data_IF_883160428784
#
_entry.id   IF_883160428784
#
_cell.length_a   1.000
_cell.length_b   1.000
_cell.length_c   1.000
_cell.angle_alpha   90.00
_cell.angle_beta   90.00
_cell.angle_gamma   90.00
#
_symmetry.space_group_name_H-M   'P 1'
#
loop_
_entity.id
_entity.type
_entity.pdbx_description
1 polymer ?
#
# COMPACT_ATOMS: atom_id res chain seq x y z
N UNK A 1 4.44 0.29 -17.62
CA UNK A 1 4.08 -1.18 -18.28
C UNK A 1 5.17 -1.90 -17.84
N UNK A 2 6.42 -2.31 -18.61
CA UNK A 2 7.45 -3.36 -18.87
C UNK A 2 8.46 -3.11 -17.26
N UNK A 3 8.34 -1.89 -16.79
CA UNK A 3 9.19 -1.49 -15.80
C UNK A 3 8.20 -2.16 -14.29
N UNK A 4 7.07 -1.34 -14.31
CA UNK A 4 6.22 -2.12 -13.22
C UNK A 4 6.12 -3.68 -13.77
N UNK A 5 5.66 -4.15 -14.56
CA UNK A 5 5.60 -5.38 -14.79
C UNK A 5 6.58 -6.85 -14.44
N UNK A 6 7.70 -5.98 -14.18
CA UNK A 6 9.31 -6.75 -14.04
C UNK A 6 9.35 -7.06 -12.52
N UNK A 7 9.19 -5.49 -11.92
CA UNK A 7 8.68 -5.48 -10.38
C UNK A 7 8.08 -6.10 -9.87
N UNK A 8 6.63 -6.44 -10.02
CA UNK A 8 5.71 -6.96 -9.98
C UNK A 8 6.24 -8.49 -9.69
N UNK A 9 6.81 -8.90 -10.90
CA UNK A 9 7.09 -10.38 -11.75
C UNK A 9 8.13 -10.56 -9.98
N UNK A 10 8.87 -9.71 -9.63
CA UNK A 10 9.76 -10.04 -8.83
C UNK A 10 9.70 -10.15 -7.75
N UNK A 11 8.62 -9.36 -7.35
CA UNK A 11 7.95 -9.52 -5.77
C UNK A 11 7.30 -10.67 -5.54
N UNK A 12 6.59 -11.33 -6.78
CA UNK A 12 5.94 -12.33 -7.05
C UNK A 12 6.99 -13.78 -6.83
N UNK A 13 7.52 -12.93 -7.36
CA UNK A 13 8.75 -14.81 -7.58
C UNK A 13 9.24 -14.64 -5.96
N UNK A 14 9.31 -13.57 -5.51
CA UNK A 14 9.74 -13.71 -4.00
C UNK A 14 8.66 -13.98 -3.00
N UNK A 15 7.51 -13.95 -3.37
CA UNK A 15 6.41 -14.47 -3.02
C UNK A 15 6.36 -16.54 -2.95
N UNK A 16 6.62 -16.35 -3.79
CA UNK A 16 6.77 -18.28 -4.48
C UNK A 16 7.72 -18.76 -3.65
N UNK A 17 9.05 -18.33 -3.80
CA UNK A 17 10.43 -18.78 -2.87
C UNK A 17 10.23 -18.81 -1.81
N UNK A 18 9.72 -17.89 -0.86
CA UNK A 18 9.49 -17.88 0.42
C UNK A 18 8.31 -18.67 1.09
N UNK A 19 7.35 -19.03 0.14
CA UNK A 19 6.08 -19.97 0.51
C UNK A 19 6.39 -21.67 0.29
N UNK A 20 7.31 -21.77 -1.17
CA UNK A 20 8.22 -23.20 -1.22
C UNK A 20 8.94 -23.22 0.24
N UNK A 21 9.56 -22.53 0.56
CA UNK A 21 10.76 -22.54 1.65
C UNK A 21 9.73 -22.81 2.98
N UNK A 22 8.81 -22.33 3.04
CA UNK A 22 7.45 -22.49 4.33
C UNK A 22 6.94 -24.12 4.22
N UNK A 23 6.76 -23.95 3.42
CA UNK A 23 5.90 -25.55 3.05
C UNK A 23 6.95 -26.55 3.29
N UNK A 24 8.44 -26.67 2.98
CA UNK A 24 9.27 -27.44 3.12
C UNK A 24 9.42 -27.59 4.93
N UNK A 25 9.12 -26.51 5.32
CA UNK A 25 8.99 -26.30 7.51
C UNK A 25 8.07 -26.99 8.10
N UNK A 26 6.77 -26.65 7.88
CA UNK A 26 5.79 -26.71 8.18
C UNK A 26 4.09 -27.16 7.66
N UNK A 27 3.13 -27.92 7.88
CA UNK A 27 2.03 -28.26 6.48
C UNK A 27 1.19 -27.19 6.94
N UNK A 28 0.93 -25.82 7.78
CA UNK A 28 0.10 -25.15 8.19
C UNK A 28 -0.36 -24.01 7.18
N UNK A 29 0.38 -23.56 6.31
CA UNK A 29 0.25 -22.28 5.68
C UNK A 29 -0.35 -22.68 4.08
N UNK A 30 -1.78 -22.14 4.42
CA UNK A 30 -2.20 -22.75 2.58
C UNK A 30 -2.10 -20.84 1.69
N UNK A 31 -1.35 -21.14 1.63
CA UNK A 31 -0.77 -20.29 -0.02
C UNK A 31 -0.78 -20.67 -0.94
N UNK A 32 -2.26 -21.10 -1.93
CA UNK A 32 -1.92 -22.38 -3.28
C UNK A 32 -2.22 -20.83 -3.98
N UNK A 33 -1.21 -21.12 -5.20
CA UNK A 33 -1.24 -20.48 -6.34
C UNK A 33 -2.26 -21.85 -7.61
N UNK A 34 -2.86 -20.98 -8.26
CA UNK A 34 -3.53 -21.97 -9.31
C UNK A 34 -2.98 -21.12 -10.48
N UNK A 35 -3.62 -21.77 -12.15
CA UNK A 35 -3.92 -21.02 -13.17
C UNK A 35 -4.94 -20.43 -13.48
N UNK A 36 -5.30 -18.99 -13.81
CA UNK A 36 -7.06 -18.70 -14.14
C UNK A 36 -7.11 -19.17 -15.33
N UNK A 37 -7.90 -19.23 -15.99
CA UNK A 37 -8.93 -19.47 -17.11
C UNK A 37 -8.61 -17.77 -17.74
N UNK A 38 -9.02 -17.50 -18.97
CA UNK A 38 -9.29 -15.88 -19.57
C UNK A 38 -10.80 -15.68 -19.00
N UNK A 39 -11.49 -16.53 -18.94
CA UNK A 39 -13.06 -16.57 -18.74
C UNK A 39 -13.11 -15.89 -17.27
N UNK A 40 -12.27 -16.06 -16.04
CA UNK A 40 -12.66 -15.59 -15.06
C UNK A 40 -12.05 -14.03 -15.00
N UNK A 41 -11.80 -13.40 -16.42
CA UNK A 41 -11.21 -11.87 -15.87
C UNK A 41 -12.33 -10.91 -17.07
N UNK A 42 -12.92 -11.68 -17.76
CA UNK A 42 -13.62 -11.15 -19.22
C UNK A 42 -14.83 -10.97 -18.22
N UNK A 43 -15.10 -11.34 -17.03
CA UNK A 43 -16.68 -10.93 -16.01
C UNK A 43 -16.06 -9.65 -15.86
N UNK A 44 -14.97 -9.27 -15.34
CA UNK A 44 -14.91 -7.71 -14.94
C UNK A 44 -14.81 -7.04 -15.82
N UNK A 45 -14.06 -6.90 -16.92
CA UNK A 45 -13.82 -6.16 -18.07
C UNK A 45 -15.22 -6.23 -18.91
N UNK A 46 -16.56 -7.45 -18.50
CA UNK A 46 -18.07 -6.70 -19.18
C UNK A 46 -18.78 -6.11 -18.22
N UNK A 47 -18.25 -6.17 -16.64
CA UNK A 47 -19.42 -5.93 -15.59
C UNK A 47 -18.97 -4.10 -15.58
N UNK A 48 -18.25 -3.88 -16.08
CA UNK A 48 -18.14 -1.85 -16.65
C UNK A 48 -17.31 -1.34 -15.62
N UNK A 49 -16.34 -2.57 -15.35
CA UNK A 49 -15.59 -1.73 -13.77
C UNK A 49 -14.16 -1.39 -15.12
N UNK A 50 -13.57 -0.05 -15.56
CA UNK A 50 -12.51 -0.03 -15.70
C UNK A 50 -11.05 -0.27 -15.08
N UNK A 51 -10.37 -1.45 -15.01
CA UNK A 51 -9.31 -1.58 -14.18
C UNK A 51 -8.34 -1.29 -14.93
N UNK A 52 -6.97 -0.64 -13.06
CA UNK A 52 -5.72 -0.34 -13.86
C UNK A 52 -4.95 -1.46 -14.77
N UNK A 53 -4.11 -1.36 -15.61
CA UNK A 53 -3.32 -1.90 -16.06
C UNK A 53 -2.36 -2.88 -15.43
N UNK A 54 -1.81 -2.72 -14.49
CA UNK A 54 -1.00 -3.10 -13.50
C UNK A 54 -1.87 -4.43 -13.00
N UNK A 55 -3.17 -3.98 -12.38
CA UNK A 55 -3.83 -4.70 -11.51
C UNK A 55 -4.79 -6.09 -12.20
N UNK A 56 -5.24 -5.68 -14.14
CA UNK A 56 -4.89 -6.56 -14.44
C UNK A 56 -4.08 -7.75 -15.03
N UNK A 57 -2.61 -6.90 -15.01
CA UNK A 57 -1.51 -8.23 -15.34
C UNK A 57 -1.38 -8.71 -13.78
N UNK A 58 -1.37 -7.71 -12.38
CA UNK A 58 -1.70 -9.17 -11.57
C UNK A 58 -2.80 -9.56 -11.55
N UNK A 59 -4.13 -10.04 -11.91
CA UNK A 59 -5.21 -10.81 -11.79
C UNK A 59 -4.86 -12.27 -12.92
N UNK A 60 -4.30 -11.44 -14.25
CA UNK A 60 -4.39 -12.58 -15.04
C UNK A 60 -3.07 -13.53 -14.86
N UNK A 61 -1.67 -13.12 -14.21
CA UNK A 61 -0.37 -14.23 -13.99
C UNK A 61 -0.78 -14.30 -12.46
N UNK A 62 -1.20 -13.88 -11.62
CA UNK A 62 -1.12 -14.16 -10.18
C UNK A 62 -2.41 -14.66 -9.55
N UNK A 63 -2.80 -16.08 -8.57
CA UNK A 63 -3.61 -16.49 -8.03
C UNK A 63 -3.13 -16.15 -6.46
N UNK A 64 -3.23 -15.09 -5.62
CA UNK A 64 -3.45 -14.82 -3.95
C UNK A 64 -4.52 -15.54 -4.13
N UNK A 65 -4.97 -16.51 -3.54
CA UNK A 65 -6.25 -17.29 -3.14
C UNK A 65 -6.71 -17.25 -1.51
N UNK A 66 -5.46 -16.65 -0.77
CA UNK A 66 -5.37 -16.03 0.69
C UNK A 66 -3.68 -16.18 1.21
N UNK A 67 -3.76 -14.73 2.17
CA UNK A 67 -2.84 -15.00 2.85
C UNK A 67 -2.96 -14.60 4.27
N UNK A 68 -3.20 -15.92 4.75
CA UNK A 68 -3.06 -16.00 5.79
C UNK A 68 -1.96 -16.06 6.98
N UNK A 69 -1.55 -14.74 6.78
CA UNK A 69 -0.63 -14.68 8.43
C UNK A 69 -0.60 -13.72 8.82
N UNK A 70 -1.10 -13.56 10.48
CA UNK A 70 -0.67 -12.64 11.55
C UNK A 70 0.50 -12.15 11.26
N UNK A 71 0.87 -10.77 10.26
CA UNK A 71 1.95 -9.80 10.46
C UNK A 71 1.81 -9.39 11.82
N UNK A 72 2.74 -8.32 12.14
CA UNK A 72 2.62 -7.34 13.13
C UNK A 72 1.34 -6.41 12.64
N UNK A 73 1.28 -6.21 11.61
CA UNK A 73 0.27 -5.04 10.84
C UNK A 73 -0.81 -5.91 10.10
N UNK A 74 -1.06 -7.06 9.92
CA UNK A 74 -2.46 -7.67 9.60
C UNK A 74 -2.75 -9.03 10.46
N UNK A 75 -4.03 -8.67 10.79
CA UNK A 75 -4.47 -9.92 11.74
C UNK A 75 -4.56 -11.27 10.80
N UNK A 76 -5.89 -11.07 9.53
CA UNK A 76 -5.52 -12.27 8.46
C UNK A 76 -5.93 -12.07 7.48
N UNK A 77 -4.90 -11.46 6.42
CA UNK A 77 -5.13 -10.56 5.37
C UNK A 77 -5.66 -11.40 4.14
N UNK A 78 -7.11 -11.54 3.74
CA UNK A 78 -6.69 -11.82 2.32
C UNK A 78 -7.06 -11.60 1.50
N UNK A 79 -6.12 -11.33 0.15
CA UNK A 79 -5.98 -10.71 -0.96
C UNK A 79 -7.07 -11.90 -2.24
N UNK A 80 -7.81 -11.03 -3.00
CA UNK A 80 -8.69 -11.63 -4.01
C UNK A 80 -7.83 -11.95 -4.84
N UNK A 81 -7.84 -12.78 -5.28
CA UNK A 81 -7.29 -12.94 -7.25
C UNK A 81 -9.12 -12.94 -7.86
N UNK A 82 -8.98 -13.55 -9.13
CA UNK A 82 -10.15 -12.69 -10.37
C UNK A 82 -11.07 -13.68 -9.91
N UNK A 83 -11.18 -14.91 -9.60
CA UNK A 83 -12.01 -16.28 -9.31
C UNK A 83 -13.03 -14.94 -7.72
N UNK A 84 -12.31 -15.13 -6.67
CA UNK A 84 -12.69 -14.42 -5.47
C UNK A 84 -13.21 -13.01 -5.58
N UNK A 85 -12.38 -12.32 -6.26
CA UNK A 85 -12.78 -10.80 -6.22
C UNK A 85 -14.09 -10.15 -6.38
N UNK A 86 -15.16 -10.94 -7.42
CA UNK A 86 -16.47 -10.53 -7.17
C UNK A 86 -17.21 -10.67 -5.72
N UNK A 87 -16.94 -12.44 -5.50
CA UNK A 87 -17.75 -12.57 -3.74
C UNK A 87 -16.79 -11.79 -2.78
N UNK A 88 -15.70 -11.40 -2.91
CA UNK A 88 -14.50 -10.45 -2.60
C UNK A 88 -15.63 -8.94 -2.00
N UNK A 89 -16.67 -8.39 -3.06
CA UNK A 89 -17.34 -7.75 -2.32
C UNK A 89 -18.60 -7.50 -1.93
N UNK A 90 -19.27 -8.57 -1.51
CA UNK A 90 -20.25 -8.88 -0.70
C UNK A 90 -19.74 -8.74 0.51
N UNK A 91 -20.46 -7.73 1.34
CA UNK A 91 -20.90 -7.36 2.40
C UNK A 91 -20.25 -5.80 2.49
N UNK A 92 -20.05 -5.41 1.20
CA UNK A 92 -19.15 -4.03 0.74
C UNK A 92 -19.77 -3.24 0.17
N UNK A 93 -20.02 -3.31 -1.25
CA UNK A 93 -20.18 -2.82 -2.44
C UNK A 93 -21.87 -3.69 -2.38
N UNK A 94 -21.79 -4.34 -2.15
CA UNK A 94 -22.84 -5.45 -2.88
C UNK A 94 -23.08 -6.14 -1.39
N UNK A 95 -25.04 -6.64 -1.09
CA UNK A 95 -25.94 -7.30 -0.37
C UNK A 95 -26.22 -8.53 -0.79
N UNK A 96 -25.69 -9.67 -0.64
CA UNK A 96 -26.26 -10.98 -1.09
C UNK A 96 -27.55 -11.21 -0.61
N UNK A 97 -27.81 -10.48 0.65
CA UNK A 97 -29.37 -11.02 1.18
C UNK A 97 -30.06 -10.31 0.70
N UNK A 98 -29.70 -8.77 0.18
CA UNK A 98 -31.35 -8.25 -0.15
C UNK A 98 -30.50 -8.29 -2.66
N UNK A 99 -29.47 -8.87 -2.74
CA UNK A 99 -29.41 -8.52 -4.27
C UNK A 99 -29.79 -7.26 -4.56
N UNK A 100 -28.89 -6.11 -4.09
CA UNK A 100 -28.60 -4.61 -3.82
C UNK A 100 -27.70 -4.22 -3.70
N UNK A 101 -27.23 -3.19 -4.69
CA UNK A 101 -25.70 -2.48 -4.07
C UNK A 101 -25.77 -1.29 -2.60
N UNK A 102 -25.05 -1.14 -2.04
CA UNK A 102 -24.69 -0.89 -0.67
C UNK A 102 -24.44 0.73 -0.50
N UNK A 103 -25.48 1.72 -0.60
CA UNK A 103 -25.52 2.81 -0.70
C UNK A 103 -24.70 3.26 -0.83
N UNK A 104 -24.01 3.34 0.86
CA UNK A 104 -22.94 4.02 1.65
C UNK A 104 -21.10 3.32 0.98
N UNK A 105 -21.22 2.90 0.50
CA UNK A 105 -20.06 2.23 -0.64
C UNK A 105 -19.71 3.15 -1.41
N UNK A 106 -18.83 3.42 -1.47
CA UNK A 106 -18.41 4.37 -2.67
C UNK A 106 -18.35 3.72 -4.06
N UNK A 107 -18.69 3.80 -4.95
CA UNK A 107 -19.18 3.49 -6.37
C UNK A 107 -18.12 2.80 -7.27
N UNK A 108 -16.66 3.51 -6.98
CA UNK A 108 -15.55 3.48 -7.79
C UNK A 108 -14.50 2.12 -6.85
N UNK A 109 -15.10 2.53 -5.88
CA UNK A 109 -14.22 1.43 -4.84
C UNK A 109 -14.03 -0.12 -5.27
N UNK A 110 -13.21 -0.33 -5.14
CA UNK A 110 -12.74 -1.81 -5.70
C UNK A 110 -12.35 -2.14 -4.23
N UNK A 111 -12.38 -3.60 -3.69
CA UNK A 111 -12.07 -4.40 -2.69
C UNK A 111 -11.02 -5.55 -3.00
N UNK A 112 -10.26 -5.27 -3.05
CA UNK A 112 -8.66 -6.32 -3.53
C UNK A 112 -8.15 -6.96 -2.10
N UNK A 113 -8.44 -6.72 -0.83
CA UNK A 113 -8.15 -7.77 0.11
C UNK A 113 -8.84 -7.42 1.05
N UNK A 114 -9.39 -8.12 2.15
CA UNK A 114 -9.64 -7.65 3.18
C UNK A 114 -8.95 -8.36 4.76
N UNK A 115 -9.34 -7.50 5.79
CA UNK A 115 -8.53 -8.19 6.95
C UNK A 115 -9.10 -7.62 8.05
N UNK A 116 -9.98 -9.11 8.65
CA UNK A 116 -10.84 -9.15 9.38
C UNK A 116 -12.18 -8.25 8.94
N UNK A 117 -12.71 -7.77 7.54
CA UNK A 117 -12.97 -7.03 8.02
C UNK A 117 -12.82 -5.52 7.42
N UNK A 118 -11.66 -4.85 7.79
CA UNK A 118 -11.14 -3.99 6.91
C UNK A 118 -10.46 -3.82 5.67
N UNK A 119 -11.04 -3.09 4.68
CA UNK A 119 -10.76 -3.16 3.42
C UNK A 119 -9.85 -2.82 2.99
N UNK A 120 -8.69 -3.24 1.92
CA UNK A 120 -7.99 -2.78 0.84
C UNK A 120 -8.83 -2.89 -0.45
N UNK A 121 -8.72 -1.56 -0.58
CA UNK A 121 -9.47 -0.96 -2.23
C UNK A 121 -8.42 -0.11 -2.73
N UNK A 122 -8.83 -0.37 -4.13
CA UNK A 122 -8.30 0.43 -5.49
C UNK A 122 -9.80 1.11 -5.85
N UNK A 123 -9.23 2.82 -5.65
CA UNK A 123 -10.46 3.57 -6.51
C UNK A 123 -9.78 3.60 -7.75
N UNK A 124 -11.12 2.92 -8.25
CA UNK A 124 -10.84 2.96 -10.03
C UNK A 124 -11.37 4.54 -10.52
N UNK A 125 -11.40 5.30 -9.86
CA UNK A 125 -11.79 6.68 -10.82
C UNK A 125 -10.31 7.49 -11.07
N UNK A 126 -9.42 6.73 -10.36
CA UNK A 126 -8.23 7.37 -10.10
C UNK A 126 -7.42 6.90 -11.46
N UNK A 127 -7.55 5.78 -12.17
CA UNK A 127 -6.58 4.94 -12.90
C UNK A 127 -5.36 4.58 -13.07
N UNK A 128 -5.06 4.99 -11.25
CA UNK A 128 -3.67 4.19 -10.60
C UNK A 128 -4.25 3.25 -9.37
N UNK A 129 -2.69 2.34 -8.39
CA UNK A 129 -2.93 1.82 -8.01
C UNK A 129 -3.18 1.89 -6.48
N UNK A 130 -3.07 3.14 -6.37
CA UNK A 130 -2.86 3.41 -5.06
C UNK A 130 -4.01 2.57 -4.32
N UNK A 131 -3.70 2.16 -3.11
CA UNK A 131 -4.34 1.25 -1.80
C UNK A 131 -5.19 1.98 -0.67
N UNK A 132 -6.36 2.24 -0.64
CA UNK A 132 -7.31 2.72 0.18
C UNK A 132 -7.61 1.73 1.45
N UNK A 133 -7.92 1.88 3.00
CA UNK A 133 -8.14 1.02 3.89
C UNK A 133 -9.13 2.12 4.39
N UNK A 134 -9.91 1.52 5.45
CA UNK A 134 -10.90 2.07 6.29
C UNK A 134 -11.52 1.13 7.82
N UNK A 135 -11.55 1.60 8.43
CA UNK A 135 -11.92 0.39 9.98
C UNK A 135 -13.45 0.17 9.77
N UNK A 136 -13.64 -0.66 9.84
CA UNK A 136 -15.18 -1.07 9.83
C UNK A 136 -15.49 -1.34 10.96
N UNK A 137 -16.95 -1.35 11.34
CA UNK A 137 -17.86 -1.17 12.49
C UNK A 137 -17.83 0.23 12.97
N UNK A 138 -17.20 1.20 12.20
CA UNK A 138 -17.29 2.74 13.22
C UNK A 138 -18.56 3.02 12.44
N UNK A 139 -19.16 2.38 12.22
CA UNK A 139 -20.78 2.96 11.57
C UNK A 139 -20.87 3.93 10.50
N UNK A 140 -19.32 4.28 9.80
CA UNK A 140 -19.61 5.61 8.55
C UNK A 140 -18.69 4.82 8.03
N UNK A 141 -18.01 4.95 6.69
CA UNK A 141 -16.23 4.16 6.28
C UNK A 141 -15.80 6.04 6.14
N UNK A 142 -14.71 5.56 6.65
CA UNK A 142 -13.24 7.02 6.40
C UNK A 142 -12.07 5.70 5.84
N UNK A 143 -12.30 6.64 4.57
CA UNK A 143 -11.21 5.77 3.56
C UNK A 143 -9.42 6.54 4.05
N UNK A 144 -8.37 6.17 4.21
CA UNK A 144 -7.09 6.58 4.06
C UNK A 144 -6.65 5.72 2.97
N UNK A 145 -5.25 6.41 2.52
CA UNK A 145 -4.42 5.62 1.82
C UNK A 145 -3.60 5.07 2.62
N UNK A 146 -3.44 3.97 2.61
CA UNK A 146 -2.52 2.81 3.23
C UNK A 146 -1.54 2.81 2.02
N UNK A 147 -1.08 2.44 0.99
CA UNK A 147 -0.18 2.32 0.11
C UNK A 147 -0.05 3.22 -1.22
N UNK A 148 0.69 3.55 -1.68
CA UNK A 148 1.03 4.44 -2.95
C UNK A 148 0.15 3.79 -3.99
N UNK A 149 1.21 2.12 -4.51
CA UNK A 149 0.95 1.71 -5.48
C UNK A 149 0.61 0.02 -4.87
N UNK A 150 -0.09 -0.70 -5.88
CA UNK A 150 0.03 -2.20 -5.58
C UNK A 150 1.37 -3.16 -5.12
N UNK A 151 2.30 -2.72 -5.68
CA UNK A 151 3.60 -3.49 -5.81
C UNK A 151 3.64 -3.36 -4.07
N UNK A 152 3.97 -2.27 -3.55
CA UNK A 152 4.24 -1.95 -2.27
C UNK A 152 3.34 -2.63 -1.01
N UNK A 153 1.93 -2.41 -1.99
CA UNK A 153 0.88 -3.57 -0.94
C UNK A 153 1.27 -5.08 -0.64
N UNK A 154 1.69 -5.36 -2.09
CA UNK A 154 2.34 -6.91 -1.91
C UNK A 154 3.79 -7.44 -1.29
N UNK A 155 4.50 -6.35 -1.11
CA UNK A 155 5.60 -6.30 -0.88
C UNK A 155 5.54 -6.07 0.68
N UNK A 156 4.39 -5.11 1.36
CA UNK A 156 4.27 -5.78 2.60
C UNK A 156 3.47 -6.94 3.08
N UNK A 157 2.84 -7.59 2.22
CA UNK A 157 2.60 -9.03 2.46
C UNK A 157 3.92 -9.97 2.59
N UNK A 158 4.71 -9.84 2.47
CA UNK A 158 6.07 -10.71 2.01
C UNK A 158 6.79 -10.99 3.35
N UNK A 159 6.70 -10.04 4.00
CA UNK A 159 7.06 -10.03 5.34
C UNK A 159 6.78 -10.46 6.35
N UNK A 160 6.58 -12.15 6.84
CA UNK A 160 6.40 -12.40 8.12
C UNK A 160 7.17 -11.85 9.32
N UNK A 161 6.64 -11.91 10.00
CA UNK A 161 7.48 -11.98 12.07
C UNK A 161 8.30 -12.50 11.73
N UNK A 162 9.51 -12.08 12.67
CA UNK A 162 10.70 -12.30 12.52
C UNK A 162 12.15 -13.14 11.40
N UNK A 163 11.24 -13.04 10.72
CA UNK A 163 12.04 -13.35 9.20
C UNK A 163 12.58 -11.64 8.81
N UNK A 164 12.30 -10.74 9.24
CA UNK A 164 13.26 -9.67 8.89
C UNK A 164 14.69 -9.69 8.45
N UNK A 165 15.55 -10.55 9.49
CA UNK A 165 16.99 -10.96 9.29
C UNK A 165 17.58 -11.34 8.22
N UNK A 166 16.31 -12.32 7.49
CA UNK A 166 16.74 -13.12 6.55
C UNK A 166 16.58 -12.64 5.11
N UNK A 167 16.32 -11.67 5.00
CA UNK A 167 16.13 -10.96 3.67
C UNK A 167 17.89 -10.68 3.34
N UNK A 168 17.89 -11.31 1.92
CA UNK A 168 19.74 -10.29 1.87
C UNK A 168 19.70 -8.92 2.28
N UNK A 169 20.98 -8.59 2.44
CA UNK A 169 21.18 -7.04 2.93
C UNK A 169 20.29 -6.18 2.22
N UNK A 170 20.30 -6.51 0.65
CA UNK A 170 19.79 -5.32 0.06
C UNK A 170 18.29 -5.30 0.00
N UNK A 171 17.20 -6.25 0.58
CA UNK A 171 15.63 -5.87 0.73
C UNK A 171 15.26 -5.40 2.44
N UNK A 172 16.32 -5.45 3.58
CA UNK A 172 16.36 -4.56 4.42
C UNK A 172 15.27 -3.15 3.95
N UNK A 173 14.46 -3.06 4.23
CA UNK A 173 13.78 -1.70 4.28
C UNK A 173 14.35 -0.39 5.25
N UNK A 174 14.87 0.12 4.71
CA UNK A 174 15.40 1.19 5.28
C UNK A 174 14.58 2.16 5.53
N UNK A 175 14.01 2.35 7.08
CA UNK A 175 13.17 3.44 7.06
C UNK A 175 13.98 4.81 7.83
N UNK A 176 13.35 5.88 7.28
CA UNK A 176 13.73 6.88 7.42
C UNK A 176 13.24 8.21 7.62
N UNK A 177 13.80 9.18 8.46
CA UNK A 177 12.73 10.07 9.29
C UNK A 177 13.57 10.94 8.45
N UNK A 178 13.23 12.47 7.95
CA UNK A 178 13.27 13.79 7.45
C UNK A 178 13.01 14.55 8.45
N UNK A 179 14.01 15.91 8.66
CA UNK A 179 13.92 16.85 9.74
C UNK A 179 13.88 18.33 9.34
N UNK A 180 12.91 19.09 8.92
CA UNK A 180 13.58 20.27 8.85
C UNK A 180 14.09 21.02 9.90
N UNK A 181 15.83 21.33 9.79
CA UNK A 181 16.18 22.14 10.59
C UNK A 181 16.29 23.28 10.66
N UNK A 182 16.28 24.54 9.67
CA UNK A 182 16.24 25.69 9.17
C UNK A 182 15.34 26.08 8.37
N UNK A 183 15.10 27.67 8.10
CA UNK A 183 14.79 27.83 7.24
C UNK A 183 15.57 27.64 6.01
N UNK A 184 16.92 27.45 5.54
CA UNK A 184 17.17 27.19 3.99
C UNK A 184 17.55 28.21 3.54
N UNK A 185 18.41 28.07 2.17
CA UNK A 185 18.79 29.77 1.69
C UNK A 185 17.58 29.94 0.88
N UNK A 186 16.62 29.26 0.52
CA UNK A 186 14.92 29.91 0.42
C UNK A 186 13.81 29.36 0.91
N UNK A 187 13.43 30.51 2.34
CA UNK A 187 12.98 30.38 3.45
C UNK A 187 11.13 30.08 2.37
N UNK A 188 10.92 30.93 1.26
CA UNK A 188 9.68 30.81 0.68
C UNK A 188 9.16 29.44 0.05
N UNK A 189 10.71 28.77 -0.47
CA UNK A 189 10.30 27.42 -1.13
C UNK A 189 10.20 26.61 0.11
N UNK A 190 10.91 26.37 0.58
CA UNK A 190 10.82 25.85 2.29
C UNK A 190 9.26 25.59 2.89
N UNK A 191 8.51 26.74 3.18
CA UNK A 191 7.41 27.33 3.50
C UNK A 191 6.05 26.60 2.37
N UNK A 192 6.30 26.78 0.98
CA UNK A 192 5.54 26.44 0.00
C UNK A 192 5.44 25.10 -0.07
N UNK A 193 7.03 24.04 -0.01
CA UNK A 193 6.44 22.73 0.48
C UNK A 193 6.08 22.22 1.51
N UNK A 194 6.10 22.65 2.52
CA UNK A 194 5.57 22.27 3.75
C UNK A 194 4.05 22.47 3.97
N UNK A 195 3.51 23.47 3.16
CA UNK A 195 2.27 23.64 2.64
C UNK A 195 1.85 22.95 2.15
N UNK A 196 2.39 21.85 1.41
CA UNK A 196 2.01 20.71 0.12
C UNK A 196 2.06 19.42 0.76
N UNK A 197 3.42 18.90 1.78
CA UNK A 197 3.21 18.10 2.37
C UNK A 197 2.45 17.76 3.65
N UNK A 198 2.63 19.03 4.44
CA UNK A 198 1.58 18.77 5.62
C UNK A 198 0.21 18.92 5.19
N UNK A 199 -0.33 19.63 4.21
CA UNK A 199 -1.43 19.93 4.15
C UNK A 199 -2.18 21.36 4.92
N UNK A 200 -0.77 22.24 5.01
CA UNK A 200 -1.06 23.51 5.92
C UNK A 200 -1.37 24.66 5.51
N UNK A 201 -2.19 25.37 5.88
CA UNK A 201 -2.10 26.90 5.57
C UNK A 201 -0.96 27.99 5.41
N UNK A 202 -0.60 28.64 5.01
CA UNK A 202 0.23 29.64 4.96
C UNK A 202 1.11 29.90 6.55
N UNK A 203 -0.17 30.15 7.49
CA UNK A 203 0.21 30.28 8.75
C UNK A 203 0.71 29.67 9.41
N UNK A 204 0.08 28.23 9.28
CA UNK A 204 0.54 26.82 9.74
C UNK A 204 2.26 26.33 9.44
N UNK A 205 2.14 26.82 7.94
CA UNK A 205 3.42 26.64 7.47
C UNK A 205 4.54 27.39 8.34
N UNK A 206 4.33 28.46 8.17
CA UNK A 206 5.13 29.78 9.00
C UNK A 206 5.39 29.07 10.00
N UNK A 207 4.03 28.74 10.94
CA UNK A 207 4.31 28.68 12.57
C UNK A 207 5.14 27.69 12.95
N UNK A 208 4.89 26.26 11.98
CA UNK A 208 5.89 25.07 12.11
C UNK A 208 7.36 25.63 11.35
N UNK A 209 7.56 26.53 10.35
CA UNK A 209 9.13 26.63 10.18
C UNK A 209 10.07 27.26 11.11
N UNK A 210 9.37 27.89 11.85
CA UNK A 210 9.68 28.96 13.21
C UNK A 210 9.73 27.74 14.44
N UNK A 211 9.79 26.96 14.23
CA UNK A 211 9.97 25.73 15.24
C UNK A 211 10.44 24.81 15.24
N UNK A 212 11.53 24.56 14.53
CA UNK A 212 12.73 23.44 14.43
C UNK A 212 13.20 22.77 15.48
N UNK A 213 13.25 21.51 15.39
CA UNK A 213 13.49 20.34 14.74
C UNK A 213 11.90 20.15 14.12
N UNK A 214 11.78 20.24 12.94
CA UNK A 214 10.05 19.96 12.35
C UNK A 214 10.40 18.32 11.23
N UNK A 215 9.54 17.18 11.98
CA UNK A 215 9.62 16.21 11.14
C UNK A 215 8.89 16.08 10.11
N UNK A 216 8.77 15.85 8.95
CA UNK A 216 8.18 16.34 7.56
C UNK A 216 7.91 14.90 6.76
N UNK A 217 9.21 13.98 7.40
CA UNK A 217 8.56 12.70 6.56
C UNK A 217 9.22 11.19 7.34
N UNK A 218 8.53 10.44 7.47
CA UNK A 218 9.32 9.02 7.99
C UNK A 218 8.29 7.88 6.93
N UNK A 219 9.32 7.09 6.61
CA UNK A 219 8.99 6.05 5.69
C UNK A 219 9.73 5.77 5.24
N UNK A 220 9.81 4.44 3.67
CA UNK A 220 10.68 3.87 3.05
C UNK A 220 11.85 4.67 2.34
N UNK A 221 13.09 4.16 1.69
CA UNK A 221 14.16 4.79 1.55
C UNK A 221 13.79 5.26 0.20
N UNK A 222 12.44 4.66 -0.64
CA UNK A 222 12.34 5.47 -1.86
C UNK A 222 11.59 6.86 -1.66
N UNK A 223 10.63 6.84 -0.86
CA UNK A 223 10.39 8.20 -0.48
C UNK A 223 11.08 9.41 0.14
N UNK A 224 12.36 8.86 0.95
CA UNK A 224 12.99 9.50 1.45
C UNK A 224 13.77 10.36 0.50
N UNK A 225 14.58 9.52 -0.11
CA UNK A 225 15.24 9.68 -1.35
C UNK A 225 14.33 11.03 -2.45
N UNK A 226 12.86 10.77 -2.82
CA UNK A 226 12.83 11.85 -3.99
C UNK A 226 12.26 13.11 -2.96
N UNK A 227 11.89 13.00 -1.76
CA UNK A 227 12.01 14.18 -0.67
C UNK A 227 13.02 14.83 -0.61
N UNK A 228 14.05 14.20 -0.08
CA UNK A 228 15.24 14.46 -0.20
C UNK A 228 15.98 15.04 -1.41
N UNK A 229 15.77 14.67 -2.87
CA UNK A 229 16.02 15.34 -4.06
C UNK A 229 15.62 16.85 -4.02
N UNK A 230 14.07 16.92 -3.72
CA UNK A 230 12.94 17.92 -3.65
C UNK A 230 14.08 19.04 -2.69
N UNK A 231 14.00 19.19 -1.42
CA UNK A 231 14.83 19.32 0.20
C UNK A 231 15.78 20.06 -0.95
N UNK A 232 16.75 18.98 -1.54
CA UNK A 232 18.18 19.80 -2.16
C UNK A 232 17.83 20.73 -3.13
N UNK A 233 17.39 20.31 -3.86
CA UNK A 233 17.24 21.46 -5.04
C UNK A 233 16.80 22.74 -4.82
N UNK A 234 15.71 22.54 -3.51
CA UNK A 234 15.40 24.16 -2.94
C UNK A 234 16.06 24.47 -1.85
N UNK A 235 17.38 24.27 -1.53
CA UNK A 235 18.16 24.34 -0.57
C UNK A 235 17.98 24.54 0.73
N UNK A 236 16.72 23.70 0.91
CA UNK A 236 16.16 23.66 2.59
C UNK A 236 17.31 23.11 3.14
N UNK A 237 17.09 23.42 4.75
CA UNK A 237 18.29 22.89 5.94
C UNK A 237 17.30 22.11 7.00
N UNK A 238 17.60 20.52 6.37
CA UNK A 238 17.15 19.03 6.36
C UNK A 238 18.29 18.39 7.13
N UNK A 239 17.83 17.41 7.78
CA UNK A 239 18.55 16.19 8.25
C UNK A 239 17.70 14.61 7.64
N UNK A 240 18.52 14.04 7.21
CA UNK A 240 18.24 12.69 6.83
C UNK A 240 18.46 11.55 8.04
N UNK A 241 17.98 11.05 8.52
CA UNK A 241 18.48 10.16 9.48
C UNK A 241 17.63 8.34 9.31
N UNK A 242 18.34 7.54 9.43
CA UNK A 242 17.94 6.12 9.12
C UNK A 242 17.64 6.42 10.61
N UNK A 243 16.41 5.18 10.77
CA UNK A 243 15.45 4.88 11.92
C UNK A 243 14.91 3.82 11.95
N UNK A 244 14.94 2.92 13.13
CA UNK A 244 14.40 1.90 13.54
C UNK A 244 12.87 1.58 12.52
N UNK A 245 11.89 0.26 12.90
CA UNK A 245 11.06 -0.01 12.18
C UNK A 245 9.71 0.51 13.80
N UNK A 246 11.01 0.14 14.98
CA UNK A 246 9.88 0.39 16.11
C UNK A 246 9.61 2.45 16.02
N UNK A 247 10.97 3.06 15.55
CA UNK A 247 11.25 4.91 15.40
C UNK A 247 10.10 4.68 14.57
N UNK A 248 9.78 4.23 13.60
CA UNK A 248 8.83 4.63 12.46
C UNK A 248 7.28 4.63 13.29
N UNK A 249 6.85 3.63 13.95
CA UNK A 249 5.31 3.24 14.52
C UNK A 249 5.11 3.93 15.43
N UNK A 250 5.99 4.79 16.42
CA UNK A 250 5.35 5.80 17.34
C UNK A 250 5.47 6.87 16.84
#
# INVERSE_FOLDING_TARGET
MKDSEKKLDAVLQQMHDFIDELQERESAYPMVFYHQSEEDISQFVDGGWSLPAEYVYFLRHYVVERVTWATGDYINLNIYGARDLIRGQEGYNYNPVTDEMIEDWPHDYLVIATDEGDPYCLDLSRGDTAVFTALHGTGSWHFSMAYDNLILFLESVLIPPGLEDMLPEESSVAYYELTITGDGKDKLKTLLLLKKLLSYDYSQARRALEQPPLVIYRGVEAGALKLEAELQAIRADFQKRKISLAEFIE
#
